data_IF_319236710649
#
_entry.id   IF_319236710649
#
_cell.length_a   1.000
_cell.length_b   1.000
_cell.length_c   1.000
_cell.angle_alpha   90.00
_cell.angle_beta   90.00
_cell.angle_gamma   90.00
#
_symmetry.space_group_name_H-M   'P 1'
#
loop_
_entity.id
_entity.type
_entity.pdbx_description
1 polymer ?
#
# COMPACT_ATOMS: atom_id res chain seq x y z
N UNK A 1 17.35 -3.14 60.57
CA UNK A 1 17.77 -3.14 59.51
C UNK A 1 16.97 -4.61 58.78
N UNK A 2 15.67 -4.26 58.34
CA UNK A 2 14.61 -5.72 58.08
C UNK A 2 14.71 -5.68 56.38
N UNK A 3 14.83 -7.11 56.34
CA UNK A 3 14.87 -7.44 55.12
C UNK A 3 13.90 -7.09 53.87
N UNK A 4 14.92 -6.40 52.93
CA UNK A 4 13.72 -5.83 51.62
C UNK A 4 13.82 -7.22 50.91
N UNK A 5 12.60 -8.18 50.88
CA UNK A 5 12.83 -9.90 49.80
C UNK A 5 12.54 -9.20 48.39
N UNK A 6 13.64 -9.62 47.52
CA UNK A 6 13.49 -9.33 46.41
C UNK A 6 12.64 -10.27 45.75
N UNK A 7 11.57 -8.64 45.08
CA UNK A 7 10.64 -8.98 44.60
C UNK A 7 10.70 -9.06 42.97
N UNK A 8 11.06 -10.80 42.72
CA UNK A 8 11.37 -11.08 41.18
C UNK A 8 10.45 -9.86 40.21
N UNK A 9 11.27 -9.13 39.47
CA UNK A 9 11.06 -8.32 38.63
C UNK A 9 11.05 -9.32 37.48
N UNK A 10 10.12 -10.45 37.32
CA UNK A 10 9.79 -11.16 36.23
C UNK A 10 8.86 -10.65 35.22
N UNK A 11 8.95 -10.88 33.97
CA UNK A 11 8.65 -10.09 33.11
C UNK A 11 6.22 -10.81 33.21
N UNK A 12 5.74 -10.01 32.96
CA UNK A 12 4.69 -10.35 33.47
C UNK A 12 3.54 -11.13 32.04
N UNK A 13 3.90 -12.23 32.72
CA UNK A 13 3.18 -13.85 31.68
C UNK A 13 1.59 -14.28 31.82
N UNK A 14 1.30 -13.50 32.43
CA UNK A 14 -0.28 -13.94 32.91
C UNK A 14 -1.42 -13.30 34.14
N UNK A 15 -2.30 -13.84 34.17
CA UNK A 15 -2.91 -12.89 35.85
C UNK A 15 -2.11 -13.68 36.91
N UNK A 16 -2.23 -12.93 37.59
CA UNK A 16 -1.33 -13.18 39.14
C UNK A 16 -2.83 -13.91 39.82
N UNK A 17 -2.10 -15.81 40.42
CA UNK A 17 -3.18 -15.82 41.45
C UNK A 17 -3.43 -15.29 42.91
N UNK A 18 -4.38 -15.09 43.10
CA UNK A 18 -4.94 -14.64 44.52
C UNK A 18 -3.68 -14.50 45.38
N UNK A 19 -3.06 -15.71 45.87
CA UNK A 19 -2.22 -16.05 46.82
C UNK A 19 -0.97 -15.31 46.69
N UNK A 20 -0.76 -14.77 45.44
CA UNK A 20 0.36 -14.55 45.08
C UNK A 20 0.57 -12.67 45.23
N UNK A 21 -0.83 -12.36 45.59
CA UNK A 21 -1.07 -10.78 45.43
C UNK A 21 -1.89 -10.61 46.79
N UNK A 22 -1.67 -11.38 47.92
CA UNK A 22 -2.22 -11.25 49.20
C UNK A 22 -4.03 -10.64 48.69
N UNK A 23 -4.45 -11.48 47.76
CA UNK A 23 -5.81 -10.64 47.77
C UNK A 23 -6.91 -11.19 48.81
N UNK A 24 -7.33 -10.22 49.32
CA UNK A 24 -8.52 -10.53 50.81
C UNK A 24 -9.84 -9.76 50.27
N UNK A 25 -10.82 -11.01 50.39
CA UNK A 25 -12.56 -10.47 50.08
C UNK A 25 -12.92 -8.82 50.24
N UNK A 26 -12.26 -8.95 51.92
CA UNK A 26 -12.41 -7.54 52.56
C UNK A 26 -11.63 -6.97 52.92
N UNK A 27 -11.34 -5.67 52.49
CA UNK A 27 -10.16 -4.71 52.66
C UNK A 27 -9.87 -4.22 54.23
N UNK A 28 -8.53 -4.45 54.83
CA UNK A 28 -8.59 -4.16 55.89
C UNK A 28 -8.69 -2.34 56.22
N UNK A 29 -8.72 -1.33 55.22
CA UNK A 29 -8.70 -0.06 54.70
C UNK A 29 -9.81 0.36 54.12
N UNK A 30 -11.26 -0.30 54.62
CA UNK A 30 -12.56 0.12 53.89
C UNK A 30 -12.35 1.37 53.79
N UNK A 31 -12.58 2.09 52.02
CA UNK A 31 -13.01 3.47 52.01
C UNK A 31 -11.64 4.47 51.68
N UNK A 32 -10.12 3.77 51.36
CA UNK A 32 -9.05 4.37 51.73
C UNK A 32 -8.39 3.25 50.28
N UNK A 33 -8.25 1.96 50.25
CA UNK A 33 -8.14 0.98 49.49
C UNK A 33 -9.10 0.07 49.28
N UNK A 34 -9.58 -0.16 48.21
CA UNK A 34 -10.36 -1.37 47.91
C UNK A 34 -9.96 -1.59 46.71
N UNK A 35 -10.76 -2.86 46.03
CA UNK A 35 -11.20 -3.54 44.27
C UNK A 35 -11.80 -1.72 43.92
N UNK A 36 -12.94 -1.61 44.76
CA UNK A 36 -13.60 -0.50 43.88
C UNK A 36 -13.31 0.43 43.41
N UNK A 37 -12.26 1.31 44.14
CA UNK A 37 -11.10 2.15 43.86
C UNK A 37 -9.81 2.19 43.18
N UNK A 38 -9.73 0.89 42.96
CA UNK A 38 -8.40 0.54 41.94
C UNK A 38 -8.95 0.80 40.71
N UNK A 39 -7.45 0.86 39.89
CA UNK A 39 -7.80 1.03 38.43
C UNK A 39 -8.10 -0.17 37.88
N UNK A 40 -7.56 -1.20 38.32
CA UNK A 40 -7.42 -2.71 38.02
C UNK A 40 -8.71 -3.54 38.25
N UNK A 41 -9.68 -2.78 38.72
CA UNK A 41 -10.82 -3.50 38.99
C UNK A 41 -12.32 -2.89 37.76
N UNK A 42 -12.58 -3.63 37.27
CA UNK A 42 -13.60 -4.30 36.53
C UNK A 42 -15.13 -4.59 36.88
N UNK A 43 -16.19 -3.54 37.74
CA UNK A 43 -17.46 -3.77 37.84
C UNK A 43 -18.10 -4.76 37.16
N UNK A 44 -19.12 -5.57 38.16
CA UNK A 44 -19.90 -6.25 36.91
C UNK A 44 -20.91 -5.44 35.69
N UNK A 45 -20.39 -5.56 34.52
CA UNK A 45 -21.11 -5.02 33.34
C UNK A 45 -22.34 -5.94 32.75
N UNK A 46 -23.43 -5.71 32.83
CA UNK A 46 -24.70 -6.52 32.50
C UNK A 46 -25.20 -7.24 33.85
N UNK A 47 -25.79 -8.14 33.82
CA UNK A 47 -26.84 -9.04 34.35
C UNK A 47 -25.97 -10.26 34.69
N UNK A 48 -25.12 -10.67 34.19
CA UNK A 48 -24.22 -12.40 33.92
C UNK A 48 -22.65 -11.91 33.94
N UNK A 49 -21.54 -10.63 34.17
CA UNK A 49 -20.74 -10.44 34.18
C UNK A 49 -20.30 -10.34 35.48
N UNK A 50 -19.97 -11.03 36.45
CA UNK A 50 -19.13 -10.99 37.47
C UNK A 50 -18.15 -9.95 37.63
N UNK A 51 -17.64 -9.65 38.70
CA UNK A 51 -16.60 -8.84 38.95
C UNK A 51 -15.51 -8.84 38.31
N UNK A 52 -14.05 -8.30 38.08
CA UNK A 52 -12.91 -8.99 37.30
C UNK A 52 -11.99 -8.16 37.83
N UNK A 53 -10.56 -8.29 37.77
CA UNK A 53 -9.51 -7.61 38.11
C UNK A 53 -8.65 -8.11 37.05
N UNK A 54 -7.80 -6.80 36.05
CA UNK A 54 -7.15 -7.19 34.93
C UNK A 54 -5.88 -7.71 35.40
N UNK A 55 -5.40 -7.91 36.56
CA UNK A 55 -4.00 -8.43 37.54
C UNK A 55 -4.37 -9.78 37.82
N UNK A 56 -5.57 -10.02 38.42
CA UNK A 56 -5.86 -10.90 39.50
C UNK A 56 -7.00 -12.01 39.08
N UNK A 57 -6.48 -13.41 39.48
CA UNK A 57 -7.47 -14.56 38.76
C UNK A 57 -8.79 -14.28 39.47
N UNK A 58 -9.90 -14.64 38.91
CA UNK A 58 -11.22 -14.25 40.17
C UNK A 58 -11.25 -16.25 40.80
N UNK A 59 -10.46 -16.52 41.01
CA UNK A 59 -10.37 -18.07 41.48
C UNK A 59 -9.32 -18.37 42.45
N UNK A 60 -9.45 -19.05 43.73
CA UNK A 60 -10.67 -19.86 43.88
C UNK A 60 -11.85 -18.45 44.57
N UNK A 61 -11.65 -17.15 44.95
CA UNK A 61 -12.58 -16.90 45.13
C UNK A 61 -13.20 -15.87 44.18
N UNK A 62 -14.23 -15.08 44.16
CA UNK A 62 -14.81 -13.87 43.12
C UNK A 62 -14.15 -12.75 43.55
N UNK A 63 -13.50 -12.15 42.78
CA UNK A 63 -13.24 -10.53 42.96
C UNK A 63 -14.11 -9.48 43.59
N UNK A 64 -14.31 -8.83 44.74
CA UNK A 64 -15.26 -8.07 45.72
C UNK A 64 -14.81 -6.62 45.20
N UNK A 65 -15.88 -5.91 44.68
CA UNK A 65 -15.74 -4.04 45.22
C UNK A 65 -15.47 -4.35 46.66
N UNK A 66 -15.14 -4.84 47.88
CA UNK A 66 -14.51 -4.18 49.12
C UNK A 66 -13.42 -5.10 49.20
N UNK A 67 -12.73 -5.90 47.84
CA UNK A 67 -11.77 -6.08 48.76
C UNK A 67 -10.57 -5.56 48.06
N UNK A 68 -9.23 -6.27 48.30
CA UNK A 68 -7.63 -5.76 48.14
C UNK A 68 -6.79 -6.76 48.30
N UNK A 69 -5.46 -6.23 46.94
CA UNK A 69 -4.62 -7.51 47.38
C UNK A 69 -3.14 -6.19 47.15
N UNK A 70 -1.81 -6.73 46.86
CA UNK A 70 -0.77 -5.98 47.16
C UNK A 70 -0.46 -5.31 45.89
N UNK A 71 -1.50 -5.72 44.58
CA UNK A 71 -1.04 -4.77 44.01
C UNK A 71 -2.23 -3.54 43.23
N UNK A 72 -2.62 -3.13 44.69
CA UNK A 72 -3.64 -2.35 44.67
C UNK A 72 -2.66 -1.01 44.03
N UNK A 73 -3.33 -0.24 43.05
CA UNK A 73 -3.29 1.07 42.79
C UNK A 73 -4.33 1.82 42.26
N UNK A 74 -4.42 2.74 42.95
CA UNK A 74 -5.55 3.82 43.35
C UNK A 74 -6.23 4.44 41.95
N UNK A 75 -7.78 4.44 41.47
CA UNK A 75 -7.90 5.11 40.11
C UNK A 75 -7.24 6.43 40.24
N UNK A 76 -7.51 6.81 39.12
CA UNK A 76 -6.70 8.14 38.63
C UNK A 76 -8.34 9.14 38.80
N UNK A 77 -7.87 10.43 39.52
CA UNK A 77 -9.40 10.95 40.13
C UNK A 77 -10.03 11.40 38.52
N UNK A 78 -11.18 11.08 38.55
CA UNK A 78 -12.08 11.54 37.65
C UNK A 78 -12.08 12.75 37.70
N UNK A 79 -11.39 13.96 36.69
CA UNK A 79 -11.88 14.85 36.94
C UNK A 79 -13.49 15.41 36.66
N UNK A 80 -13.59 16.02 38.06
CA UNK A 80 -15.45 16.54 38.02
C UNK A 80 -15.50 16.92 36.65
N UNK A 81 -16.95 16.34 36.20
CA UNK A 81 -17.97 16.43 35.24
C UNK A 81 -18.59 17.74 35.57
N UNK A 82 -17.91 19.05 35.08
CA UNK A 82 -18.44 20.50 34.88
C UNK A 82 -19.36 20.49 33.83
N UNK A 83 -20.66 19.65 33.73
CA UNK A 83 -21.89 20.10 32.66
C UNK A 83 -22.77 20.33 32.92
N UNK A 84 -23.04 21.75 33.24
CA UNK A 84 -23.85 22.52 33.06
C UNK A 84 -25.33 22.44 32.10
N UNK A 85 -26.12 22.07 32.45
CA UNK A 85 -27.09 21.59 31.83
C UNK A 85 -27.70 22.65 30.02
N UNK A 86 -27.75 22.45 29.35
CA UNK A 86 -27.95 22.87 27.81
C UNK A 86 -29.75 23.25 28.07
N UNK A 87 -29.91 24.05 27.56
CA UNK A 87 -31.45 24.83 27.39
C UNK A 87 -31.84 24.07 26.19
N UNK A 88 -32.72 23.33 26.07
CA UNK A 88 -34.02 22.88 25.12
C UNK A 88 -34.86 24.05 24.41
N UNK A 89 -34.57 24.09 23.18
CA UNK A 89 -35.38 24.94 22.30
C UNK A 89 -36.62 23.98 21.11
N UNK A 90 -37.89 23.86 21.08
CA UNK A 90 -38.47 23.44 20.47
C UNK A 90 -38.83 24.44 19.36
N UNK A 91 -38.38 23.65 17.94
CA UNK A 91 -39.11 24.18 16.53
C UNK A 91 -40.09 23.84 15.97
N UNK A 92 -40.85 24.15 15.50
CA UNK A 92 -42.37 23.71 14.86
C UNK A 92 -42.26 23.30 14.20
N UNK A 93 -42.71 22.07 13.18
CA UNK A 93 -42.77 21.60 11.55
C UNK A 93 -43.64 22.31 11.12
N UNK A 94 -42.77 22.59 9.57
CA UNK A 94 -44.21 22.77 8.90
C UNK A 94 -44.46 21.58 8.10
N UNK A 95 -45.30 21.43 7.13
CA UNK A 95 -45.95 20.50 6.19
C UNK A 95 -45.73 21.01 5.09
N UNK A 96 -45.10 19.61 3.93
CA UNK A 96 -44.85 19.65 2.65
C UNK A 96 -45.70 18.87 2.02
N UNK A 97 -46.33 19.49 0.70
CA UNK A 97 -47.52 18.81 0.41
C UNK A 97 -46.90 18.29 -0.88
N UNK A 98 -47.13 17.15 -1.42
CA UNK A 98 -46.94 15.98 -2.21
C UNK A 98 -47.72 15.87 -3.03
N UNK A 99 -47.39 16.37 -4.61
CA UNK A 99 -47.90 16.30 -5.95
C UNK A 99 -47.65 15.10 -6.57
N UNK A 100 -49.20 14.79 -7.75
CA UNK A 100 -48.81 13.64 -7.82
C UNK A 100 -48.19 13.37 -9.84
N UNK A 101 -47.69 12.69 -9.80
CA UNK A 101 -47.11 12.70 -11.42
C UNK A 101 -48.10 11.61 -12.34
N UNK A 102 -48.15 12.01 -12.99
CA UNK A 102 -49.11 11.36 -14.29
C UNK A 102 -48.13 10.59 -15.74
N UNK A 103 -49.04 9.42 -15.48
CA UNK A 103 -48.20 8.63 -16.78
C UNK A 103 -48.65 8.85 -17.96
N UNK A 104 -47.77 8.77 -19.31
CA UNK A 104 -48.41 9.13 -20.77
C UNK A 104 -48.05 7.39 -20.90
N UNK A 105 -48.86 7.26 -21.94
CA UNK A 105 -49.10 6.06 -23.09
C UNK A 105 -48.63 6.29 -24.51
N UNK A 106 -48.74 5.19 -25.10
CA UNK A 106 -48.70 4.95 -26.60
C UNK A 106 -46.96 4.77 -26.50
N UNK A 107 -47.43 3.52 -27.88
CA UNK A 107 -46.66 2.57 -28.43
C UNK A 107 -46.06 2.59 -29.97
N UNK A 108 -45.02 1.69 -30.04
CA UNK A 108 -44.22 1.82 -31.37
C UNK A 108 -42.75 0.95 -30.90
N UNK A 109 -42.89 -0.49 -31.88
CA UNK A 109 -42.82 -1.18 -32.59
C UNK A 109 -42.27 -2.58 -32.52
N UNK A 110 -42.82 -3.64 -32.81
CA UNK A 110 -42.30 -4.77 -32.52
C UNK A 110 -40.85 -5.16 -33.24
N UNK A 111 -40.12 -4.54 -34.31
CA UNK A 111 -39.06 -4.70 -34.91
C UNK A 111 -37.87 -4.00 -34.41
N UNK A 112 -38.20 -2.86 -33.72
CA UNK A 112 -37.15 -2.79 -33.01
C UNK A 112 -36.42 -3.27 -31.62
N UNK A 113 -37.55 -3.70 -30.75
CA UNK A 113 -37.24 -4.76 -29.80
C UNK A 113 -36.27 -5.96 -29.76
N UNK A 114 -36.30 -6.52 -31.63
CA UNK A 114 -35.33 -7.57 -31.88
C UNK A 114 -33.66 -7.03 -32.01
N UNK A 115 -33.52 -6.10 -32.32
CA UNK A 115 -32.71 -5.34 -32.43
C UNK A 115 -31.55 -4.74 -31.23
N UNK A 116 -32.81 -4.26 -30.18
CA UNK A 116 -32.02 -4.11 -28.57
C UNK A 116 -31.84 -5.60 -27.98
N UNK A 117 -32.79 -6.68 -28.11
CA UNK A 117 -32.14 -7.66 -27.92
C UNK A 117 -30.74 -8.73 -28.15
N UNK A 118 -31.12 -8.15 -29.30
CA UNK A 118 -29.68 -9.06 -29.91
C UNK A 118 -28.32 -8.27 -30.08
N UNK A 119 -28.56 -6.91 -29.52
CA UNK A 119 -27.53 -5.83 -29.31
C UNK A 119 -26.78 -5.83 -27.74
N UNK A 120 -28.00 -6.25 -26.89
CA UNK A 120 -27.77 -6.28 -25.52
C UNK A 120 -27.60 -7.68 -25.29
N UNK A 121 -27.45 -8.74 -25.69
CA UNK A 121 -26.65 -10.40 -25.73
C UNK A 121 -25.50 -9.98 -25.81
N UNK A 122 -24.74 -9.50 -26.50
CA UNK A 122 -23.27 -9.15 -27.25
C UNK A 122 -22.67 -7.88 -26.48
N UNK A 123 -23.32 -7.06 -25.88
CA UNK A 123 -22.48 -6.16 -24.95
C UNK A 123 -23.51 -6.62 -23.35
N UNK A 124 -22.51 -7.06 -22.86
CA UNK A 124 -22.87 -7.16 -20.94
C UNK A 124 -21.90 -5.59 -21.05
N UNK A 125 -22.45 -4.80 -21.45
CA UNK A 125 -22.02 -3.33 -20.59
C UNK A 125 -22.69 -4.04 -18.85
N UNK A 126 -21.18 -3.67 -17.77
CA UNK A 126 -21.64 -4.41 -16.83
C UNK A 126 -22.90 -3.53 -16.25
N UNK A 127 -24.12 -4.41 -15.69
CA UNK A 127 -25.07 -3.50 -15.02
C UNK A 127 -24.84 -2.38 -14.14
N UNK A 128 -25.59 -1.61 -14.65
CA UNK A 128 -25.58 -0.11 -13.84
C UNK A 128 -25.03 -0.81 -12.11
N UNK A 129 -24.16 -0.79 -11.79
CA UNK A 129 -23.92 -1.10 -10.19
C UNK A 129 -24.68 -0.64 -9.33
N UNK A 130 -25.51 -1.42 -8.61
CA UNK A 130 -26.43 -0.81 -7.15
C UNK A 130 -25.01 -0.30 -6.47
N UNK A 131 -25.12 0.85 -5.84
CA UNK A 131 -24.03 1.33 -5.26
C UNK A 131 -23.80 1.34 -3.99
N UNK A 132 -23.26 0.57 -3.46
CA UNK A 132 -22.90 -0.03 -2.40
C UNK A 132 -22.34 0.68 -1.16
N UNK A 133 -22.08 0.63 0.10
CA UNK A 133 -21.30 1.66 0.88
C UNK A 133 -19.67 0.82 0.78
N UNK A 134 -20.01 -0.91 0.38
CA UNK A 134 -18.89 -1.41 0.52
C UNK A 134 -19.42 -2.52 -1.11
N UNK A 135 -17.95 -2.48 -1.58
CA UNK A 135 -17.99 -3.45 -2.30
C UNK A 135 -16.30 -3.89 -2.60
N UNK A 136 -17.17 -5.83 -3.37
CA UNK A 136 -15.79 -6.26 -3.14
C UNK A 136 -15.41 -6.92 -4.74
N UNK A 137 -14.68 -6.99 -5.37
CA UNK A 137 -14.37 -7.04 -6.72
C UNK A 137 -12.61 -8.15 -6.66
N UNK A 138 -12.67 -8.09 -8.12
CA UNK A 138 -11.29 -9.44 -8.30
C UNK A 138 -9.87 -8.24 -9.44
N UNK A 139 -9.30 -7.85 -8.85
CA UNK A 139 -7.91 -6.88 -9.52
C UNK A 139 -7.75 -7.83 -10.70
N UNK A 140 -6.67 -7.32 -11.38
CA UNK A 140 -6.23 -8.19 -12.72
C UNK A 140 -4.86 -9.20 -12.42
N UNK A 141 -4.45 -8.90 -11.56
CA UNK A 141 -3.31 -9.44 -10.59
C UNK A 141 -4.18 -11.05 -9.71
N UNK A 142 -5.56 -11.35 -10.13
CA UNK A 142 -6.42 -12.31 -9.32
C UNK A 142 -6.87 -12.59 -7.77
N UNK A 143 -6.50 -11.35 -7.43
CA UNK A 143 -6.97 -11.21 -5.80
C UNK A 143 -7.84 -9.95 -5.54
N UNK A 144 -8.96 -11.07 -4.49
CA UNK A 144 -9.77 -9.46 -4.20
C UNK A 144 -9.42 -8.41 -3.59
N UNK A 145 -10.31 -7.81 -3.81
CA UNK A 145 -9.80 -5.94 -2.72
C UNK A 145 -11.37 -5.76 -2.69
N UNK A 146 -11.42 -4.76 -1.82
CA UNK A 146 -12.65 -3.82 -1.36
C UNK A 146 -12.61 -2.64 -1.65
N UNK A 147 -13.62 -1.90 -1.53
CA UNK A 147 -13.80 -0.43 -1.36
C UNK A 147 -15.00 -0.33 -0.55
N UNK A 148 -14.51 0.65 0.54
CA UNK A 148 -15.74 1.44 1.55
C UNK A 148 -15.51 2.33 1.35
N UNK A 149 -16.75 3.19 1.57
CA UNK A 149 -17.12 4.28 2.19
C UNK A 149 -17.75 4.57 3.50
N UNK A 150 -16.79 4.35 4.65
CA UNK A 150 -17.23 4.01 5.89
C UNK A 150 -17.27 5.06 7.14
N UNK A 151 -17.09 6.52 6.47
CA UNK A 151 -17.51 7.72 7.50
C UNK A 151 -17.53 8.95 7.21
N UNK A 152 -18.07 9.89 7.38
CA UNK A 152 -18.02 11.42 7.24
C UNK A 152 -18.54 12.27 7.82
N UNK A 153 -18.56 13.66 7.39
CA UNK A 153 -18.34 14.75 8.18
C UNK A 153 -19.79 15.42 8.83
N UNK A 154 -20.84 14.19 8.82
CA UNK A 154 -22.79 14.28 9.25
C UNK A 154 -22.50 13.79 10.69
N UNK A 155 -23.91 14.73 11.31
CA UNK A 155 -23.87 13.88 12.84
C UNK A 155 -24.71 12.69 12.22
N UNK A 156 -23.85 11.74 13.60
CA UNK A 156 -24.12 10.20 13.13
C UNK A 156 -25.38 9.94 13.92
N UNK A 157 -25.90 9.16 14.78
CA UNK A 157 -27.37 8.66 15.08
C UNK A 157 -26.83 8.78 16.69
N UNK A 158 -25.80 8.55 17.09
CA UNK A 158 -25.05 9.15 18.69
C UNK A 158 -24.71 10.58 18.80
N UNK A 159 -25.55 11.09 17.92
CA UNK A 159 -25.13 12.50 17.68
C UNK A 159 -23.90 13.50 17.71
N UNK A 160 -22.80 12.47 17.64
CA UNK A 160 -21.44 12.96 17.19
C UNK A 160 -21.03 13.49 15.87
N UNK A 161 -20.37 14.37 15.63
CA UNK A 161 -19.77 14.40 14.21
C UNK A 161 -18.25 14.62 14.61
N UNK A 162 -17.86 14.00 13.68
CA UNK A 162 -16.17 14.01 12.76
C UNK A 162 -16.10 15.14 11.65
N UNK A 163 -15.22 15.91 12.38
CA UNK A 163 -14.97 17.64 11.74
C UNK A 163 -14.22 17.36 10.37
N UNK A 164 -14.90 18.38 9.42
CA UNK A 164 -14.44 17.67 7.81
C UNK A 164 -12.81 18.12 7.43
N UNK A 165 -12.28 18.76 8.89
CA UNK A 165 -11.00 19.16 9.32
C UNK A 165 -9.91 17.74 9.28
N UNK A 166 -10.68 17.19 10.20
CA UNK A 166 -10.09 15.64 11.21
C UNK A 166 -10.11 15.00 9.90
N UNK A 167 -10.52 14.90 9.15
CA UNK A 167 -10.76 13.84 8.22
C UNK A 167 -9.31 14.22 7.03
N UNK A 168 -9.87 15.64 6.90
CA UNK A 168 -7.94 15.87 6.04
C UNK A 168 -7.02 15.41 6.45
N UNK A 169 -6.97 15.67 7.77
CA UNK A 169 -5.75 15.67 8.86
C UNK A 169 -5.17 13.84 8.91
N UNK A 170 -6.24 13.31 8.98
CA UNK A 170 -6.14 11.72 9.31
C UNK A 170 -5.91 10.88 8.07
N UNK A 171 -6.29 11.65 6.75
CA UNK A 171 -5.56 11.25 5.76
C UNK A 171 -4.51 11.26 5.56
N UNK A 172 -3.89 12.76 5.76
CA UNK A 172 -2.41 13.19 5.60
C UNK A 172 -1.20 12.42 6.51
N UNK A 173 -1.89 12.30 7.73
CA UNK A 173 -1.11 11.33 8.51
C UNK A 173 -0.80 10.01 8.05
N UNK A 174 -1.86 8.98 7.79
CA UNK A 174 -2.18 7.76 7.10
C UNK A 174 -1.09 7.97 6.28
N UNK A 175 -1.18 9.06 4.84
CA UNK A 175 -0.56 9.05 3.77
C UNK A 175 0.88 9.01 4.07
N UNK A 176 1.72 9.69 4.98
CA UNK A 176 2.52 10.40 5.75
C UNK A 176 3.11 8.83 6.14
N UNK A 177 2.61 8.06 6.46
CA UNK A 177 2.66 6.56 7.36
C UNK A 177 3.12 7.11 9.20
N UNK A 178 2.42 7.92 9.51
CA UNK A 178 2.68 8.33 11.03
C UNK A 178 1.48 7.52 11.93
N UNK A 179 0.49 7.15 10.74
CA UNK A 179 -0.41 6.07 11.60
C UNK A 179 -0.43 5.10 10.48
N UNK A 180 -1.05 4.02 10.98
CA UNK A 180 -0.90 2.46 10.10
C UNK A 180 -2.46 2.65 9.53
N UNK A 181 -2.54 2.10 8.30
CA UNK A 181 -3.32 1.73 8.06
C UNK A 181 -4.28 1.32 8.56
N UNK A 182 -6.20 1.50 8.48
CA UNK A 182 -6.94 0.83 9.18
C UNK A 182 -7.41 -0.96 8.37
N UNK A 183 -7.75 -1.62 9.67
CA UNK A 183 -7.48 -2.97 9.28
C UNK A 183 -9.41 -3.03 9.02
N UNK A 184 -9.88 -4.63 7.93
CA UNK A 184 -10.90 -4.31 7.74
C UNK A 184 -11.22 -5.41 8.43
N UNK A 185 -12.51 -5.37 9.52
CA UNK A 185 -13.12 -6.15 10.30
C UNK A 185 -14.26 -6.55 10.71
N UNK A 186 -14.80 -7.72 11.10
CA UNK A 186 -16.90 -8.08 11.18
C UNK A 186 -16.78 -7.70 12.65
N UNK A 187 -17.94 -6.70 12.90
CA UNK A 187 -18.54 -6.19 13.80
C UNK A 187 -17.89 -6.35 15.00
N UNK A 188 -16.88 -5.46 14.71
CA UNK A 188 -15.74 -4.89 16.19
C UNK A 188 -14.97 -5.98 16.42
N UNK A 189 -15.44 -7.20 16.38
CA UNK A 189 -15.01 -8.46 17.19
C UNK A 189 -13.50 -8.82 16.95
N UNK A 190 -12.46 -8.75 18.14
CA UNK A 190 -11.12 -9.06 18.51
C UNK A 190 -11.31 -10.49 17.61
N UNK A 191 -10.34 -10.70 16.43
CA UNK A 191 -10.25 -11.95 15.65
C UNK A 191 -10.96 -12.04 14.02
N UNK A 192 -11.94 -11.32 14.62
CA UNK A 192 -12.50 -11.26 12.93
C UNK A 192 -11.37 -10.26 11.82
N UNK A 193 -10.57 -10.13 12.15
CA UNK A 193 -10.02 -9.48 11.22
C UNK A 193 -9.57 -10.29 9.66
N UNK A 194 -9.40 -9.66 8.85
CA UNK A 194 -9.97 -10.37 7.54
C UNK A 194 -9.13 -9.56 6.12
N UNK A 195 -8.66 -8.44 6.61
CA UNK A 195 -7.88 -7.42 5.24
C UNK A 195 -7.31 -6.40 5.96
N UNK A 196 -6.94 -5.53 5.27
CA UNK A 196 -6.49 -4.59 5.27
C UNK A 196 -6.46 -3.04 4.14
N UNK A 197 -6.89 -1.98 4.64
CA UNK A 197 -6.63 -1.00 3.63
C UNK A 197 -5.41 -0.21 2.95
N UNK A 198 -5.43 -0.29 1.99
CA UNK A 198 -4.33 -0.22 0.74
C UNK A 198 -3.92 1.49 0.84
N UNK A 199 -5.34 2.42 0.75
CA UNK A 199 -5.56 3.59 0.33
C UNK A 199 -6.58 3.73 1.25
N UNK A 200 -6.58 5.56 1.88
CA UNK A 200 -7.20 6.13 2.37
C UNK A 200 -7.59 7.42 1.86
N UNK A 201 -8.52 8.10 1.34
CA UNK A 201 -8.76 9.56 0.76
C UNK A 201 -9.87 9.93 1.47
N UNK A 202 -10.15 11.40 1.77
CA UNK A 202 -11.50 12.04 1.35
C UNK A 202 -12.01 12.63 0.36
N UNK A 203 -13.37 12.26 0.26
CA UNK A 203 -13.75 12.75 -0.93
C UNK A 203 -15.64 13.41 -0.80
N UNK A 204 -15.51 14.66 -0.84
CA UNK A 204 -17.53 15.12 -0.68
C UNK A 204 -16.87 14.91 0.88
N UNK A 205 -16.87 15.69 1.81
CA UNK A 205 -17.05 15.31 3.14
C UNK A 205 -16.97 13.88 3.75
N UNK A 206 -16.40 12.61 2.99
CA UNK A 206 -16.77 11.37 3.25
C UNK A 206 -15.22 11.12 3.49
N UNK A 207 -15.04 9.61 4.00
CA UNK A 207 -13.97 8.63 4.09
C UNK A 207 -13.95 7.81 3.12
N UNK A 208 -13.23 7.34 2.45
CA UNK A 208 -13.17 6.41 1.15
C UNK A 208 -11.89 5.19 1.64
N UNK A 209 -11.72 4.27 1.48
CA UNK A 209 -10.70 3.09 1.63
C UNK A 209 -10.58 2.22 0.88
N UNK A 210 -9.83 1.82 -0.41
CA UNK A 210 -9.19 0.60 -0.80
C UNK A 210 -8.32 -0.63 0.00
N UNK A 211 -8.68 -1.67 -0.18
CA UNK A 211 -8.15 -2.70 0.57
C UNK A 211 -8.00 -3.75 0.22
N UNK A 212 -6.92 -4.62 0.54
CA UNK A 212 -6.88 -6.06 0.08
C UNK A 212 -7.67 -6.78 1.40
N UNK A 213 -7.86 -7.73 0.79
CA UNK A 213 -8.46 -9.34 1.96
C UNK A 213 -6.98 -9.78 2.06
N UNK A 214 -7.00 -10.41 3.88
CA UNK A 214 -5.99 -11.99 3.71
C UNK A 214 -6.04 -12.61 3.14
N UNK A 215 -4.78 -13.32 3.01
CA UNK A 215 -4.58 -14.90 2.68
C UNK A 215 -5.04 -15.94 3.32
N UNK A 216 -6.34 -15.71 4.04
CA UNK A 216 -6.65 -17.11 5.26
C UNK A 216 -8.00 -17.70 4.52
N UNK A 217 -8.26 -18.88 5.30
CA UNK A 217 -9.74 -19.48 4.94
C UNK A 217 -10.79 -18.19 5.31
N UNK A 218 -10.82 -17.95 6.46
CA UNK A 218 -11.93 -16.79 6.98
C UNK A 218 -12.26 -15.96 5.97
N UNK A 219 -10.95 -14.81 5.81
CA UNK A 219 -11.19 -14.21 4.74
C UNK A 219 -11.75 -14.40 3.23
N UNK A 220 -11.75 -15.84 2.84
CA UNK A 220 -12.14 -15.98 2.06
C UNK A 220 -13.60 -16.56 1.61
N UNK A 221 -14.08 -16.76 3.10
CA UNK A 221 -15.44 -17.05 3.63
C UNK A 221 -16.10 -15.39 3.38
N UNK A 222 -15.63 -14.47 3.94
CA UNK A 222 -15.85 -12.96 4.39
C UNK A 222 -16.46 -13.05 2.47
N UNK A 223 -15.09 -13.05 1.44
CA UNK A 223 -15.20 -11.99 0.03
C UNK A 223 -16.36 -13.26 -0.28
N UNK A 224 -17.29 -14.47 0.14
CA UNK A 224 -18.20 -14.52 -0.87
C UNK A 224 -19.02 -14.31 0.32
N UNK A 225 -19.29 -14.36 1.51
CA UNK A 225 -20.25 -13.58 1.83
C UNK A 225 -20.95 -12.14 1.51
N UNK A 226 -19.54 -11.28 1.94
CA UNK A 226 -19.91 -9.95 1.03
C UNK A 226 -20.78 -9.69 -0.78
N UNK A 227 -20.00 -10.88 -1.37
CA UNK A 227 -20.40 -11.27 -2.54
C UNK A 227 -21.63 -11.56 -3.02
N UNK A 228 -22.42 -12.11 -2.00
CA UNK A 228 -23.46 -12.41 -2.00
C UNK A 228 -24.74 -11.65 -1.03
N UNK A 229 -23.95 -10.69 -0.40
CA UNK A 229 -25.03 -10.28 0.61
C UNK A 229 -24.90 -8.72 -0.12
N UNK A 230 -24.41 -7.93 -1.19
CA UNK A 230 -23.78 -6.85 -2.17
C UNK A 230 -25.20 -6.11 -1.72
N UNK A 231 -24.76 -4.74 -1.00
CA UNK A 231 -26.09 -4.05 -0.65
C UNK A 231 -26.61 -3.75 0.56
N UNK A 232 -26.54 -4.92 1.19
CA UNK A 232 -27.17 -5.44 2.67
C UNK A 232 -25.98 -5.16 3.28
N UNK A 233 -24.52 -4.73 3.12
CA UNK A 233 -23.41 -4.63 3.72
C UNK A 233 -23.55 -3.00 4.11
N UNK A 234 -23.38 -2.54 5.57
CA UNK A 234 -23.26 -1.06 5.94
C UNK A 234 -21.57 -1.38 6.30
N UNK A 235 -21.10 -0.07 6.97
CA UNK A 235 -19.95 0.33 7.33
C UNK A 235 -19.85 1.34 8.69
N UNK A 236 -19.10 0.50 9.80
CA UNK A 236 -19.00 1.42 10.47
C UNK A 236 -17.60 1.28 10.71
N UNK A 237 -16.79 2.31 12.03
CA UNK A 237 -15.21 2.28 11.74
C UNK A 237 -15.12 2.49 13.40
N UNK A 238 -13.83 1.81 14.10
CA UNK A 238 -13.50 2.48 14.99
C UNK A 238 -12.44 3.28 15.59
N UNK A 239 -12.10 4.11 15.89
CA UNK A 239 -10.97 5.11 16.17
C UNK A 239 -10.49 5.63 17.30
N UNK A 240 -9.72 5.95 17.53
CA UNK A 240 -9.06 6.64 18.69
C UNK A 240 -8.73 8.61 18.48
N UNK A 241 -9.07 8.88 20.00
CA UNK A 241 -8.93 10.45 19.58
C UNK A 241 -8.33 10.66 20.54
N UNK A 242 -7.50 11.92 20.81
CA UNK A 242 -7.30 12.59 22.48
C UNK A 242 -8.65 13.49 22.72
N UNK A 243 -8.69 13.13 24.23
CA UNK A 243 -9.60 13.61 24.94
C UNK A 243 -10.36 15.17 24.65
N UNK A 244 -9.13 15.98 24.48
CA UNK A 244 -9.35 16.80 24.00
C UNK A 244 -9.93 17.63 22.98
N UNK A 245 -9.78 16.50 21.85
CA UNK A 245 -9.96 16.93 20.43
C UNK A 245 -11.69 16.51 20.64
N UNK A 246 -11.89 16.10 21.42
CA UNK A 246 -13.66 15.78 21.96
C UNK A 246 -14.17 17.18 22.21
N UNK A 247 -15.14 17.84 21.68
CA UNK A 247 -16.11 19.23 22.30
C UNK A 247 -17.32 19.11 21.83
N UNK A 248 -18.62 19.11 22.83
CA UNK A 248 -19.69 19.15 22.30
C UNK A 248 -20.03 18.49 21.21
N UNK A 249 -19.86 16.53 21.26
CA UNK A 249 -20.30 15.93 20.90
C UNK A 249 -19.71 15.70 19.27
N UNK A 250 -18.64 16.96 19.18
CA UNK A 250 -17.52 16.96 17.75
C UNK A 250 -16.03 16.70 17.80
N UNK A 251 -15.80 15.75 17.40
CA UNK A 251 -14.76 15.15 17.27
C UNK A 251 -13.41 15.85 16.08
N UNK A 252 -12.68 16.61 16.51
CA UNK A 252 -11.64 17.48 15.70
C UNK A 252 -9.98 17.07 15.38
N UNK A 253 -10.05 16.17 15.95
CA UNK A 253 -8.91 14.62 15.16
C UNK A 253 -9.21 13.50 16.08
N UNK A 254 -8.82 12.56 15.03
CA UNK A 254 -9.06 11.19 15.41
C UNK A 254 -7.84 10.37 14.51
N UNK A 255 -7.79 9.14 14.73
CA UNK A 255 -6.87 8.47 13.89
C UNK A 255 -8.27 6.81 13.74
N UNK A 256 -8.70 6.71 12.24
CA UNK A 256 -9.39 5.56 12.35
C UNK A 256 -8.60 3.83 12.37
N UNK A 257 -8.83 2.96 12.86
CA UNK A 257 -7.77 1.86 13.36
C UNK A 257 -8.53 0.76 12.96
N UNK A 258 -10.18 1.13 12.81
CA UNK A 258 -10.51 -0.59 12.33
C UNK A 258 -11.90 0.15 10.87
N UNK A 259 -12.03 -0.60 10.03
CA UNK A 259 -13.06 -0.15 8.96
C UNK A 259 -14.07 -1.62 9.51
N UNK A 260 -14.85 -1.25 9.78
CA UNK A 260 -15.93 -2.70 10.24
C UNK A 260 -17.16 -2.57 9.36
N UNK A 261 -17.39 -4.51 8.86
CA UNK A 261 -18.76 -4.43 8.03
C UNK A 261 -19.86 -5.01 9.16
N UNK A 262 -20.96 -4.45 9.15
CA UNK A 262 -22.30 -4.64 9.71
C UNK A 262 -23.24 -4.71 9.42
N UNK A 263 -24.25 -5.79 9.31
CA UNK A 263 -25.48 -5.82 9.20
C UNK A 263 -26.32 -4.46 8.55
N UNK A 264 -27.37 -4.13 8.07
CA UNK A 264 -28.42 -3.02 8.21
C UNK A 264 -28.78 -2.81 9.24
N UNK A 265 -28.72 -1.26 9.71
CA UNK A 265 -29.62 -0.94 11.10
C UNK A 265 -28.30 -0.82 12.25
N UNK A 266 -27.40 -1.46 12.24
CA UNK A 266 -26.05 -1.73 12.92
C UNK A 266 -25.56 -0.27 12.99
N UNK A 267 -25.24 0.27 11.82
CA UNK A 267 -24.06 1.51 11.91
C UNK A 267 -24.52 2.60 12.35
N UNK A 268 -23.44 2.75 13.26
CA UNK A 268 -23.39 4.13 13.80
C UNK A 268 -23.81 5.86 13.11
N UNK A 269 -23.22 5.42 12.11
CA UNK A 269 -23.46 6.77 11.01
C UNK A 269 -24.05 5.81 9.58
N UNK A 270 -25.62 6.51 9.00
CA UNK A 270 -26.22 6.09 8.32
C UNK A 270 -26.03 6.64 6.94
N UNK A 271 -24.67 7.24 7.00
CA UNK A 271 -24.88 7.57 5.22
C UNK A 271 -23.96 7.10 4.58
N UNK A 272 -23.84 6.33 4.41
CA UNK A 272 -22.88 5.21 4.41
C UNK A 272 -22.96 4.91 2.72
N UNK A 273 -24.52 4.91 2.66
CA UNK A 273 -25.09 4.33 0.98
C UNK A 273 -26.04 5.69 0.55
N UNK A 274 -26.60 5.92 -0.57
CA UNK A 274 -27.07 7.33 -0.97
C UNK A 274 -27.28 7.34 -2.68
N UNK A 275 -27.95 7.92 -3.47
CA UNK A 275 -27.42 7.96 -5.40
C UNK A 275 -27.47 9.39 -5.75
N UNK A 276 -26.25 9.46 -6.50
CA UNK A 276 -26.07 10.00 -8.06
C UNK A 276 -26.07 12.04 -8.08
N UNK A 277 -25.06 12.33 -8.48
CA UNK A 277 -24.88 13.42 -9.19
C UNK A 277 -23.31 14.15 -9.21
N UNK A 278 -22.10 14.09 -10.04
CA UNK A 278 -20.73 15.30 -9.88
C UNK A 278 -20.04 15.71 -9.25
N UNK A 279 -18.40 15.26 -9.32
CA UNK A 279 -16.98 15.10 -8.37
C UNK A 279 -16.30 16.05 -9.17
N UNK A 280 -15.38 16.10 -7.75
CA UNK A 280 -14.36 16.44 -7.83
C UNK A 280 -13.29 15.53 -8.17
N UNK A 281 -11.71 15.43 -8.87
CA UNK A 281 -11.21 13.70 -9.10
C UNK A 281 -10.21 13.50 -8.30
N UNK A 282 -10.14 12.26 -7.68
CA UNK A 282 -9.27 11.57 -7.43
C UNK A 282 -7.52 12.26 -8.29
N UNK A 283 -6.66 11.90 -7.22
CA UNK A 283 -5.32 12.71 -7.61
C UNK A 283 -4.93 11.75 -8.12
N UNK A 284 -3.99 12.23 -9.05
CA UNK A 284 -3.33 11.46 -10.10
C UNK A 284 -2.67 10.09 -9.55
N UNK A 285 -1.64 11.00 -8.34
CA UNK A 285 -0.89 9.32 -7.51
C UNK A 285 -2.22 8.28 -7.10
N UNK A 286 -2.87 8.76 -6.84
CA UNK A 286 -4.45 7.76 -5.91
C UNK A 286 -4.92 6.74 -7.49
N UNK A 287 -5.14 7.48 -9.05
CA UNK A 287 -5.97 6.84 -9.60
C UNK A 287 -4.78 6.13 -10.30
N UNK A 288 -3.49 5.91 -10.18
CA UNK A 288 -2.54 5.30 -10.68
C UNK A 288 -2.68 4.61 -10.02
N UNK A 289 -1.80 4.03 -8.63
CA UNK A 289 -2.25 3.28 -7.77
C UNK A 289 -3.18 2.20 -7.96
N UNK A 290 -4.51 2.56 -7.61
CA UNK A 290 -5.60 2.38 -8.07
C UNK A 290 -6.02 1.25 -9.60
N UNK A 291 -5.65 1.93 -10.28
CA UNK A 291 -5.26 1.27 -12.22
C UNK A 291 -4.11 0.29 -12.03
N UNK A 292 -3.38 0.63 -11.14
CA UNK A 292 -2.08 -0.73 -11.09
C UNK A 292 -2.43 -1.56 -10.37
N UNK A 293 -2.88 -1.36 -9.16
CA UNK A 293 -3.83 -2.48 -8.54
C UNK A 293 -5.15 -3.34 -8.92
N UNK A 294 -5.84 -2.28 -9.47
CA UNK A 294 -6.86 -3.52 -10.09
C UNK A 294 -7.59 -3.20 -11.16
N UNK A 295 -6.58 -2.30 -12.20
CA UNK A 295 -6.95 -2.15 -13.35
C UNK A 295 -7.81 -0.65 -13.92
N UNK A 296 -8.48 -0.52 -14.59
CA UNK A 296 -9.31 0.38 -15.29
C UNK A 296 -10.96 0.38 -14.35
N UNK A 297 -11.31 -1.10 -14.77
CA UNK A 297 -12.37 -1.19 -14.16
C UNK A 297 -12.57 -1.13 -12.54
N UNK A 298 -11.51 -1.06 -11.64
CA UNK A 298 -11.18 -0.71 -10.18
C UNK A 298 -11.16 0.97 -9.99
N UNK A 299 -10.84 1.40 -10.91
CA UNK A 299 -10.95 3.28 -11.14
C UNK A 299 -11.91 3.80 -11.10
N UNK A 300 -12.76 2.50 -12.40
CA UNK A 300 -13.88 3.92 -12.48
C UNK A 300 -14.67 3.55 -11.29
N UNK A 301 -14.51 2.28 -10.41
CA UNK A 301 -15.70 2.13 -9.80
C UNK A 301 -15.18 2.94 -8.91
N UNK A 302 -13.84 3.37 -8.45
CA UNK A 302 -13.57 4.49 -7.15
C UNK A 302 -14.03 5.53 -7.76
N UNK A 303 -13.65 6.08 -8.63
CA UNK A 303 -14.50 7.90 -9.64
C UNK A 303 -15.80 7.85 -9.58
N UNK A 304 -16.55 6.57 -9.69
CA UNK A 304 -17.95 6.54 -9.18
C UNK A 304 -18.68 7.17 -7.82
N UNK A 305 -17.68 6.18 -6.75
CA UNK A 305 -17.92 6.29 -5.30
C UNK A 305 -17.84 7.84 -5.11
N UNK A 306 -16.67 8.49 -5.25
CA UNK A 306 -15.63 9.77 -5.33
C UNK A 306 -17.28 10.29 -5.98
N UNK A 307 -17.31 10.29 -6.73
CA UNK A 307 -18.69 11.00 -7.22
C UNK A 307 -19.41 11.32 -6.52
N UNK A 308 -19.82 10.25 -6.02
CA UNK A 308 -21.00 10.21 -5.28
C UNK A 308 -20.66 10.48 -4.24
N UNK A 309 -19.89 10.61 -3.36
CA UNK A 309 -19.81 11.25 -2.04
C UNK A 309 -19.82 12.73 -2.08
N UNK A 310 -19.36 13.47 -3.23
CA UNK A 310 -19.92 14.46 -3.20
C UNK A 310 -21.37 15.07 -3.41
N UNK A 311 -22.14 14.36 -3.76
CA UNK A 311 -23.47 14.56 -4.94
C UNK A 311 -24.26 14.46 -2.71
N UNK A 312 -23.54 13.72 -2.34
CA UNK A 312 -24.55 13.29 -0.50
C UNK A 312 -24.24 14.49 0.09
N UNK A 313 -23.54 15.33 -0.04
CA UNK A 313 -23.03 15.87 0.94
C UNK A 313 -23.72 17.33 0.67
N UNK A 314 -24.08 17.43 -1.05
CA UNK A 314 -24.67 18.98 -0.97
C UNK A 314 -26.47 18.04 -0.84
N UNK A 315 -26.59 17.23 -0.81
CA UNK A 315 -27.98 16.39 -0.27
C UNK A 315 -28.27 16.80 1.16
N UNK A 316 -27.31 16.09 1.78
CA UNK A 316 -27.42 16.60 3.41
C UNK A 316 -27.41 17.49 3.73
N UNK A 317 -26.69 18.68 3.31
CA UNK A 317 -26.22 19.88 3.43
C UNK A 317 -27.86 20.58 3.32
N UNK A 318 -28.00 20.05 1.97
CA UNK A 318 -29.90 20.67 1.76
C UNK A 318 -30.99 20.04 2.90
N UNK A 319 -31.00 18.76 3.25
CA UNK A 319 -31.82 18.02 4.07
C UNK A 319 -31.32 18.97 5.47
N UNK A 320 -30.55 19.75 5.67
CA UNK A 320 -30.51 20.60 6.96
C UNK A 320 -30.16 19.79 7.73
N UNK A 321 -28.71 18.24 7.63
CA UNK A 321 -27.95 17.59 8.46
C UNK A 321 -26.78 18.36 9.29
N UNK A 322 -26.91 17.93 10.51
CA UNK A 322 -25.80 18.77 11.01
C UNK A 322 -24.36 18.49 10.54
N UNK A 323 -23.87 19.22 10.41
CA UNK A 323 -21.92 19.10 10.18
C UNK A 323 -21.52 20.14 10.21
N UNK A 324 -20.26 19.94 10.31
CA UNK A 324 -19.17 20.92 10.60
C UNK A 324 -18.09 20.94 9.95
N UNK A 325 -18.08 22.02 9.76
CA UNK A 325 -17.11 22.60 8.50
C UNK A 325 -15.68 22.88 8.60
N UNK A 326 -14.46 23.61 8.35
CA UNK A 326 -13.26 23.62 8.52
C UNK A 326 -12.90 24.15 9.27
N UNK A 327 -13.55 24.77 10.46
CA UNK A 327 -12.73 25.36 11.68
C UNK A 327 -11.97 23.82 12.48
N UNK A 328 -10.92 23.82 12.75
CA UNK A 328 -10.06 22.84 13.71
C UNK A 328 -10.21 24.28 15.28
N UNK A 329 -10.22 23.86 16.06
CA UNK A 329 -10.81 24.32 17.49
C UNK A 329 -9.02 24.17 18.10
N UNK A 330 -8.64 25.22 18.17
CA UNK A 330 -7.18 25.81 18.54
C UNK A 330 -6.78 24.28 19.30
N UNK A 331 -5.36 23.73 19.09
CA UNK A 331 -4.93 22.86 19.60
C UNK A 331 -5.65 21.42 19.74
N UNK A 332 -6.66 21.43 18.68
CA UNK A 332 -7.48 19.70 18.58
C UNK A 332 -6.16 18.98 17.86
N UNK A 333 -4.84 19.16 16.98
CA UNK A 333 -4.57 18.17 16.19
C UNK A 333 -3.70 17.12 17.23
N UNK A 334 -3.94 16.08 16.75
CA UNK A 334 -2.80 14.83 17.43
C UNK A 334 -1.43 15.15 17.11
N UNK A 335 -0.88 15.60 18.33
CA UNK A 335 0.74 15.81 17.64
C UNK A 335 1.00 14.48 17.83
N UNK A 336 2.18 14.28 16.11
CA UNK A 336 2.57 13.54 16.09
C UNK A 336 3.87 12.75 16.80
N UNK A 337 3.83 11.81 17.59
CA UNK A 337 4.61 11.21 18.55
C UNK A 337 6.39 12.44 18.09
N UNK A 338 7.03 13.21 18.78
CA UNK A 338 8.17 13.87 18.78
C UNK A 338 9.31 12.87 17.74
N UNK A 339 9.03 11.75 18.60
CA UNK A 339 9.89 10.48 17.93
C UNK A 339 9.94 10.05 16.64
N UNK A 340 8.58 9.80 16.21
CA UNK A 340 8.06 9.81 15.13
C UNK A 340 8.36 10.64 13.83
N UNK A 341 7.88 11.90 14.45
CA UNK A 341 7.85 12.79 13.22
C UNK A 341 9.33 13.39 12.88
N UNK A 342 10.50 13.09 13.95
CA UNK A 342 12.18 13.03 13.78
C UNK A 342 12.49 12.22 12.65
N UNK A 343 11.73 10.63 12.93
CA UNK A 343 11.87 9.89 11.80
C UNK A 343 11.84 9.93 10.95
N UNK A 344 10.16 10.48 10.46
CA UNK A 344 9.78 10.87 9.52
C UNK A 344 10.69 11.63 8.30
N UNK A 345 11.32 12.69 9.24
CA UNK A 345 12.08 13.68 8.47
C UNK A 345 13.21 13.49 8.39
N UNK A 346 13.93 12.36 9.01
CA UNK A 346 15.03 11.89 8.79
C UNK A 346 15.37 10.51 7.56
N UNK A 347 13.73 10.05 7.28
CA UNK A 347 13.73 9.20 5.69
C UNK A 347 13.95 9.75 4.71
N UNK A 348 12.60 11.17 4.84
CA UNK A 348 12.83 12.28 3.58
C UNK A 348 14.08 12.90 3.69
N UNK A 349 14.62 13.47 4.65
CA UNK A 349 16.67 14.09 4.04
C UNK A 349 17.01 12.93 3.45
N UNK A 350 17.13 11.58 3.83
CA UNK A 350 17.50 10.21 2.88
C UNK A 350 17.20 10.36 1.70
N UNK A 351 15.93 10.38 1.49
CA UNK A 351 15.55 10.08 0.27
C UNK A 351 15.52 11.33 -0.82
N UNK A 352 15.30 12.47 -0.28
CA UNK A 352 16.42 13.37 -1.07
C UNK A 352 18.14 13.27 -1.60
N UNK A 353 18.42 12.79 -0.49
CA UNK A 353 19.97 12.84 -0.83
C UNK A 353 20.08 11.92 -2.13
N UNK A 354 19.40 10.42 -1.93
CA UNK A 354 19.23 9.62 -2.61
C UNK A 354 18.35 10.56 -4.26
N UNK A 355 17.58 11.08 -4.31
CA UNK A 355 17.08 11.83 -5.26
C UNK A 355 18.43 12.36 -5.50
N UNK A 356 18.65 13.31 -5.22
CA UNK A 356 19.80 14.11 -5.67
C UNK A 356 21.42 13.15 -5.93
N UNK A 357 21.23 12.23 -5.96
CA UNK A 357 22.56 11.07 -6.06
C UNK A 357 21.81 10.38 -7.58
N UNK A 358 20.39 10.42 -7.42
CA UNK A 358 20.01 9.77 -9.04
C UNK A 358 19.74 10.80 -10.26
N UNK A 359 20.23 12.30 -9.74
CA UNK A 359 19.52 13.27 -10.61
C UNK A 359 21.07 13.29 -11.92
N UNK A 360 22.35 12.26 -11.17
CA UNK A 360 23.59 12.38 -11.65
C UNK A 360 23.49 10.87 -12.65
N UNK A 361 22.42 9.90 -12.67
CA UNK A 361 22.27 9.07 -13.33
C UNK A 361 22.57 9.39 -14.76
N UNK A 362 21.68 9.95 -15.34
CA UNK A 362 21.36 10.53 -16.93
C UNK A 362 22.45 10.81 -17.31
N UNK A 363 23.59 11.61 -16.75
CA UNK A 363 25.07 12.20 -17.02
C UNK A 363 25.90 10.47 -17.46
N UNK A 364 25.86 10.23 -16.20
CA UNK A 364 26.57 8.64 -16.37
C UNK A 364 25.94 7.56 -17.64
N UNK A 365 24.58 7.45 -17.77
CA UNK A 365 24.26 7.01 -18.57
C UNK A 365 24.59 7.28 -20.06
N UNK A 366 24.49 8.75 -20.24
CA UNK A 366 25.30 9.48 -21.55
C UNK A 366 26.48 9.11 -21.56
N UNK A 367 27.43 9.37 -20.97
CA UNK A 367 28.80 8.88 -21.05
C UNK A 367 29.15 7.71 -21.24
N UNK A 368 27.95 6.66 -20.66
CA UNK A 368 28.62 5.16 -21.21
C UNK A 368 27.92 4.68 -22.19
N UNK A 369 26.95 5.43 -22.97
CA UNK A 369 26.22 5.46 -24.07
C UNK A 369 27.11 5.83 -25.30
N UNK A 370 28.41 6.93 -24.78
CA UNK A 370 29.14 7.72 -25.76
C UNK A 370 30.21 6.04 -25.88
N UNK A 371 30.54 6.11 -24.98
CA UNK A 371 31.74 4.46 -24.43
C UNK A 371 31.27 3.40 -24.97
N UNK A 372 29.85 3.21 -25.28
CA UNK A 372 29.44 1.94 -26.01
C UNK A 372 29.36 2.42 -27.69
N UNK A 373 29.30 3.42 -28.18
CA UNK A 373 29.48 3.71 -29.43
C UNK A 373 31.19 3.64 -29.68
N UNK A 374 32.23 4.10 -28.89
CA UNK A 374 33.09 4.32 -29.57
C UNK A 374 33.52 3.05 -29.50
N UNK A 375 33.28 1.56 -28.31
CA UNK A 375 33.86 0.51 -28.43
C UNK A 375 33.29 -0.34 -29.91
N UNK A 376 31.59 0.14 -30.39
CA UNK A 376 31.23 0.05 -31.41
C UNK A 376 31.70 0.30 -32.97
N UNK A 377 32.59 1.10 -32.58
CA UNK A 377 33.16 1.76 -33.58
C UNK A 377 34.57 1.21 -34.11
N UNK A 378 35.52 0.67 -32.67
CA UNK A 378 36.35 0.11 -32.54
C UNK A 378 36.60 -1.32 -33.23
N UNK A 379 35.35 -1.95 -33.06
CA UNK A 379 34.93 -3.17 -33.11
C UNK A 379 34.71 -3.54 -34.71
N UNK A 380 34.25 -2.59 -35.64
CA UNK A 380 33.46 -1.99 -36.76
C UNK A 380 34.97 -2.19 -37.54
N UNK A 381 36.03 -1.43 -37.26
CA UNK A 381 37.26 -1.13 -37.65
C UNK A 381 37.85 -2.15 -37.50
N UNK A 382 37.87 -2.99 -36.39
CA UNK A 382 38.86 -4.18 -36.61
C UNK A 382 38.28 -5.13 -37.73
N UNK A 383 36.95 -5.37 -37.47
CA UNK A 383 36.32 -6.19 -38.87
C UNK A 383 36.60 -5.91 -39.96
N UNK A 384 36.95 -4.79 -40.20
CA UNK A 384 37.02 -4.22 -41.92
C UNK A 384 38.54 -4.52 -41.70
N UNK A 385 39.34 -4.41 -40.88
CA UNK A 385 41.01 -4.33 -40.86
C UNK A 385 40.90 -6.27 -41.57
N UNK A 386 40.45 -6.62 -40.34
CA UNK A 386 40.82 -8.51 -40.58
C UNK A 386 40.06 -8.34 -41.97
N UNK A 387 38.84 -7.92 -42.74
CA UNK A 387 38.48 -8.48 -43.80
C UNK A 387 39.11 -8.38 -45.14
N UNK A 388 40.20 -7.16 -44.94
CA UNK A 388 41.25 -6.63 -45.99
C UNK A 388 42.40 -7.64 -45.91
N UNK A 389 42.54 -7.90 -44.63
CA UNK A 389 43.43 -8.95 -44.56
C UNK A 389 43.38 -10.47 -45.51
N UNK A 390 42.55 -10.51 -44.96
CA UNK A 390 41.90 -12.05 -45.28
C UNK A 390 41.56 -11.86 -46.72
N UNK A 391 41.19 -10.81 -47.42
CA UNK A 391 41.10 -10.64 -48.82
C UNK A 391 42.61 -10.64 -49.34
N UNK A 392 43.70 -10.16 -49.29
CA UNK A 392 45.20 -10.22 -48.99
C UNK A 392 45.76 -11.52 -49.01
N UNK A 393 45.09 -12.35 -47.81
CA UNK A 393 45.59 -13.52 -48.00
C UNK A 393 45.33 -14.64 -49.29
N UNK A 394 43.64 -14.10 -49.49
CA UNK A 394 43.59 -14.83 -50.60
C UNK A 394 44.01 -15.02 -52.36
N UNK A 395 43.86 -13.56 -52.25
CA UNK A 395 45.03 -12.85 -53.14
C UNK A 395 46.37 -13.53 -53.85
N UNK A 396 47.05 -13.56 -52.57
CA UNK A 396 48.45 -14.33 -52.69
C UNK A 396 48.33 -15.80 -52.62
N UNK A 397 47.57 -16.51 -52.01
CA UNK A 397 47.45 -18.17 -52.17
C UNK A 397 46.78 -18.47 -53.56
N UNK A 398 46.56 -17.34 -54.07
CA UNK A 398 45.68 -17.41 -56.04
C UNK A 398 47.02 -16.95 -56.77
N UNK A 399 47.67 -16.07 -56.31
CA UNK A 399 48.75 -16.23 -57.04
C UNK A 399 50.10 -16.78 -56.98
N UNK A 400 49.90 -17.56 -56.06
CA UNK A 400 50.98 -18.94 -55.46
C UNK A 400 50.76 -20.01 -56.55
N UNK A 401 49.13 -20.26 -56.31
CA UNK A 401 48.84 -21.36 -57.58
C UNK A 401 48.99 -20.93 -58.58
N UNK A 402 48.67 -20.21 -59.47
CA UNK A 402 48.76 -19.55 -60.94
C UNK A 402 50.50 -19.71 -60.87
N UNK A 403 51.57 -19.34 -59.74
CA UNK A 403 52.85 -19.63 -60.01
C UNK A 403 53.05 -21.50 -60.12
N UNK A 404 52.88 -22.27 -59.61
CA UNK A 404 52.11 -23.45 -59.02
C UNK A 404 52.36 -24.10 -60.52
N UNK A 405 50.96 -23.61 -61.07
CA UNK A 405 50.67 -24.19 -62.39
C UNK A 405 51.59 -23.70 -63.34
N UNK A 406 52.29 -22.83 -63.09
CA UNK A 406 53.24 -22.49 -64.69
C UNK A 406 54.66 -23.39 -64.34
N UNK A 407 54.67 -23.83 -63.24
CA UNK A 407 56.24 -24.63 -62.76
C UNK A 407 55.79 -26.19 -64.30
N UNK A 408 56.90 -26.03 -65.19
CA UNK A 408 56.65 -27.35 -65.94
C UNK A 408 56.57 -28.19 -64.85
N UNK A 409 56.17 -29.32 -65.02
CA UNK A 409 56.04 -31.01 -64.65
C UNK A 409 57.22 -31.28 -64.06
N UNK A 410 57.74 -31.43 -63.21
CA UNK A 410 58.94 -32.35 -62.87
C UNK A 410 59.37 -33.01 -63.75
N UNK A 411 60.41 -32.95 -64.90
CA UNK A 411 60.44 -34.46 -65.47
C UNK A 411 61.48 -35.07 -64.67
N UNK A 412 60.78 -35.78 -64.47
CA UNK A 412 61.31 -37.33 -63.55
C UNK A 412 62.77 -37.85 -64.85
N UNK A 413 62.91 -37.17 -65.71
CA UNK A 413 64.41 -37.34 -66.25
C UNK A 413 65.91 -36.92 -65.04
N UNK A 414 66.54 -38.16 -64.64
CA UNK A 414 67.73 -37.90 -64.43
C UNK A 414 68.27 -36.82 -65.51
N UNK A 415 68.72 -36.63 -66.48
CA UNK A 415 68.91 -35.61 -67.46
C UNK A 415 68.95 -34.09 -66.79
N UNK A 416 67.87 -33.65 -66.03
CA UNK A 416 67.18 -32.59 -65.84
C UNK A 416 68.10 -32.02 -64.18
N UNK A 417 69.13 -32.31 -64.15
CA UNK A 417 69.81 -31.40 -63.13
C UNK A 417 69.92 -30.05 -63.49
N UNK A 418 69.70 -29.02 -62.45
CA UNK A 418 70.00 -27.39 -62.69
C UNK A 418 71.43 -27.28 -62.75
N UNK A 419 72.07 -26.69 -63.80
CA UNK A 419 73.45 -26.45 -64.02
C UNK A 419 73.45 -25.35 -62.30
N UNK A 420 74.98 -25.36 -62.13
CA UNK A 420 75.55 -24.85 -61.03
C UNK A 420 74.65 -23.42 -60.68
N UNK A 421 74.69 -22.80 -61.66
CA UNK A 421 74.41 -21.38 -61.95
C UNK A 421 72.53 -21.12 -61.72
N UNK A 422 72.38 -22.03 -62.20
CA UNK A 422 70.28 -22.12 -61.84
C UNK A 422 70.21 -22.36 -60.31
N UNK A 423 70.90 -23.45 -59.54
CA UNK A 423 71.15 -23.64 -58.05
C UNK A 423 71.46 -22.47 -57.44
N UNK A 424 72.07 -21.60 -57.78
CA UNK A 424 72.60 -20.09 -57.28
C UNK A 424 71.48 -19.33 -56.98
N UNK A 425 70.75 -19.17 -58.15
CA UNK A 425 69.57 -18.49 -58.54
C UNK A 425 68.35 -18.58 -57.52
N UNK A 426 68.19 -19.86 -57.48
CA UNK A 426 67.19 -20.22 -56.24
C UNK A 426 67.43 -20.22 -55.18
N UNK A 427 68.77 -20.58 -54.61
CA UNK A 427 69.13 -20.13 -53.58
C UNK A 427 68.99 -18.66 -52.68
N UNK A 428 69.47 -18.01 -53.95
CA UNK A 428 69.21 -16.20 -53.82
C UNK A 428 67.58 -15.93 -53.80
N UNK A 429 66.74 -16.49 -54.62
CA UNK A 429 65.41 -16.25 -54.60
C UNK A 429 64.80 -16.48 -52.95
N UNK A 430 65.11 -17.66 -52.72
CA UNK A 430 64.89 -18.52 -51.15
C UNK A 430 65.50 -17.50 -50.19
N UNK A 431 66.26 -17.09 -50.02
CA UNK A 431 67.02 -15.94 -49.12
C UNK A 431 66.16 -15.14 -49.06
N UNK A 432 66.16 -13.94 -50.05
CA UNK A 432 65.09 -12.98 -50.38
C UNK A 432 63.34 -13.25 -49.79
N UNK A 433 62.94 -14.09 -49.78
CA UNK A 433 61.77 -15.19 -49.41
C UNK A 433 61.69 -14.83 -48.01
N UNK A 434 62.95 -15.43 -47.59
CA UNK A 434 62.96 -15.49 -45.53
C UNK A 434 63.03 -14.25 -45.66
N UNK A 435 63.52 -13.04 -45.95
CA UNK A 435 64.12 -11.78 -45.47
C UNK A 435 62.85 -11.18 -44.98
N UNK A 436 61.93 -11.06 -45.96
CA UNK A 436 60.63 -10.46 -45.38
C UNK A 436 60.13 -11.43 -44.35
N UNK A 437 60.12 -11.61 -43.62
CA UNK A 437 60.17 -11.47 -42.18
C UNK A 437 58.48 -11.06 -41.65
N UNK A 438 57.58 -10.94 -42.15
CA UNK A 438 56.52 -10.47 -42.32
C UNK A 438 56.56 -11.34 -40.73
N UNK A 439 55.70 -10.83 -39.47
CA UNK A 439 55.83 -11.59 -38.52
C UNK A 439 54.17 -12.40 -38.84
N UNK A 440 54.12 -13.83 -38.14
CA UNK A 440 52.89 -14.72 -39.03
C UNK A 440 51.84 -13.87 -37.78
N UNK A 441 50.47 -14.19 -38.71
CA UNK A 441 49.74 -13.44 -38.09
C UNK A 441 49.09 -14.27 -36.61
N UNK A 442 49.97 -15.09 -36.34
CA UNK A 442 50.23 -16.08 -35.05
C UNK A 442 50.74 -15.28 -33.66
N UNK A 443 52.47 -14.82 -34.34
CA UNK A 443 52.87 -14.02 -33.73
C UNK A 443 52.32 -12.33 -33.10
N UNK A 444 51.50 -11.66 -34.20
CA UNK A 444 50.51 -10.77 -33.80
C UNK A 444 49.37 -11.16 -32.78
N UNK A 445 48.78 -12.34 -32.68
CA UNK A 445 47.32 -12.29 -32.21
C UNK A 445 47.79 -13.18 -30.21
N UNK A 446 49.20 -13.96 -30.52
CA UNK A 446 49.61 -14.05 -29.19
C UNK A 446 50.41 -13.17 -28.78
N UNK A 447 49.61 -12.17 -27.95
CA UNK A 447 50.44 -10.55 -27.47
C UNK A 447 52.06 -10.95 -26.94
N UNK A 448 52.71 -9.66 -27.33
CA UNK A 448 53.82 -9.68 -26.24
C UNK A 448 53.24 -9.28 -24.86
N UNK A 449 52.90 -10.10 -23.75
CA UNK A 449 53.07 -9.49 -22.66
C UNK A 449 54.58 -9.33 -22.24
N UNK A 450 54.53 -8.09 -21.92
CA UNK A 450 55.77 -7.98 -21.46
C UNK A 450 56.33 -8.10 -19.93
N UNK A 451 57.16 -9.08 -20.14
CA UNK A 451 58.09 -9.61 -18.86
C UNK A 451 58.20 -8.59 -18.17
N UNK A 452 57.72 -8.40 -17.19
CA UNK A 452 58.27 -7.51 -16.15
C UNK A 452 59.48 -7.89 -15.11
N UNK A 453 60.42 -6.97 -15.49
CA UNK A 453 62.07 -7.99 -14.87
C UNK A 453 62.01 -7.81 -13.51
N UNK A 454 62.22 -8.99 -12.68
CA UNK A 454 62.54 -8.96 -11.37
C UNK A 454 64.00 -8.83 -11.51
N UNK A 455 64.42 -7.89 -10.45
CA UNK A 455 65.70 -7.19 -10.37
C UNK A 455 65.88 -6.37 -9.06
N UNK A 456 66.38 -7.21 -7.70
CA UNK A 456 66.79 -6.61 -6.41
C UNK A 456 66.01 -5.27 -5.70
#
# INVERSE_FOLDING_TARGET
MAEVKERDSKAFTGLLDQKQVNYSPLSPEPGVKACANCRWFKAASWDNDPPECHLVRNYPEPILATGLSDRWEGSLPTTPDISNPLPVVIVPMEEVAVEEMALPTSGKGLVETIRTVVTKMFRTEPAPLKEDSFSVFKATNGKHYWLARHTGKFKDREAEILADKAHEEYVDRVSKGLVPMPELWTWHTKGTRHGQADIVWKSGGFLLAVGHFDDTPEAKCAIEFYQKNAGNIKLSHMFNYPKSAKQNGVYYAYNTIEITTLPDGAEAFPYTSFEEFKPMPLSEQQREFIRGVGGDEMLKRAESADTKAITDTKTLEALGVESKGLGNFDNATIPAAKSELEAVKAVQADIETRLKTVEGLPAQVKTLNETIRALQDQVSASQQAESQSLAKANDLEKQLLELKALQPPASQSSDTLLNTREKALLDTLMTEAKVNDAPSLVDRLVGGQPTVATGA
#
